data_IF_501593609202
#
_entry.id   IF_501593609202
#
_cell.length_a   1.000
_cell.length_b   1.000
_cell.length_c   1.000
_cell.angle_alpha   90.00
_cell.angle_beta   90.00
_cell.angle_gamma   90.00
#
_symmetry.space_group_name_H-M   'P 1'
#
loop_
_entity.id
_entity.type
_entity.pdbx_description
1 polymer ?
#
# COMPACT_ATOMS: atom_id res chain seq x y z
N UNK A 1 -6.05 -6.82 6.69
CA UNK A 1 -7.58 -6.40 6.81
C UNK A 1 -8.42 -5.40 5.86
N UNK A 2 -9.72 -5.46 5.89
CA UNK A 2 -10.23 -5.37 4.64
C UNK A 2 -11.05 -4.36 5.42
N UNK A 3 -11.36 -3.01 4.32
CA UNK A 3 -12.48 -2.30 4.75
C UNK A 3 -13.89 -2.52 3.84
N UNK A 4 -15.05 -2.58 4.29
CA UNK A 4 -16.09 -3.49 3.57
C UNK A 4 -16.84 -2.26 3.62
N UNK A 5 -17.61 -1.76 2.32
CA UNK A 5 -19.19 -0.71 2.53
C UNK A 5 -19.84 -1.45 2.94
N UNK A 6 -20.79 -0.70 3.75
CA UNK A 6 -22.19 -1.04 4.22
C UNK A 6 -23.44 -1.02 3.43
N UNK A 7 -22.66 -0.26 1.97
CA UNK A 7 -23.55 -0.09 0.94
C UNK A 7 -23.45 -1.06 -0.31
N UNK A 8 -22.64 -1.67 0.08
CA UNK A 8 -21.68 -2.75 -1.11
C UNK A 8 -22.88 -3.85 -1.51
N UNK A 9 -23.34 -3.76 -2.53
CA UNK A 9 -24.29 -4.89 -2.98
C UNK A 9 -24.12 -6.34 -2.93
N UNK A 10 -22.62 -6.65 -2.76
CA UNK A 10 -21.95 -7.77 -2.30
C UNK A 10 -21.36 -8.24 -1.05
N UNK A 11 -21.61 -7.49 -0.27
CA UNK A 11 -21.31 -7.22 1.21
C UNK A 11 -21.53 -8.60 1.96
N UNK A 12 -22.38 -9.42 1.31
CA UNK A 12 -22.77 -10.98 2.32
C UNK A 12 -21.54 -11.45 1.35
N UNK A 13 -21.36 -11.58 0.65
CA UNK A 13 -20.56 -12.59 -0.24
C UNK A 13 -19.24 -12.23 0.19
N UNK A 14 -18.53 -11.26 0.73
CA UNK A 14 -17.27 -11.01 1.36
C UNK A 14 -17.28 -11.49 3.09
N UNK A 15 -18.28 -11.25 3.82
CA UNK A 15 -18.86 -11.86 5.32
C UNK A 15 -18.69 -13.18 5.09
N UNK A 16 -18.97 -13.88 4.13
CA UNK A 16 -18.57 -15.75 3.57
C UNK A 16 -17.75 -16.25 3.52
N UNK A 17 -16.68 -15.13 3.29
CA UNK A 17 -15.03 -15.76 2.76
C UNK A 17 -14.49 -15.23 3.53
N UNK A 18 -14.57 -14.07 4.51
CA UNK A 18 -13.71 -14.00 5.32
C UNK A 18 -14.30 -13.99 7.19
N UNK A 19 -13.27 -14.36 7.76
CA UNK A 19 -13.56 -14.09 9.14
C UNK A 19 -13.72 -12.79 9.76
N UNK A 20 -14.72 -12.48 10.60
CA UNK A 20 -15.00 -11.08 11.17
C UNK A 20 -14.08 -10.41 11.74
N UNK A 21 -12.80 -10.93 12.06
CA UNK A 21 -11.50 -10.62 13.01
C UNK A 21 -10.72 -9.74 11.75
N UNK A 22 -11.24 -10.18 10.53
CA UNK A 22 -10.19 -9.66 9.23
C UNK A 22 -10.66 -8.24 8.36
N UNK A 23 -12.19 -8.19 9.06
CA UNK A 23 -12.55 -7.17 7.97
C UNK A 23 -13.27 -5.81 9.19
N UNK A 24 -13.53 -5.05 8.48
CA UNK A 24 -14.65 -4.01 8.97
C UNK A 24 -15.79 -3.55 8.39
N UNK A 25 -16.67 -2.97 8.76
CA UNK A 25 -17.57 -2.52 7.86
C UNK A 25 -18.51 -1.12 8.14
N UNK A 26 -18.56 -0.58 7.55
CA UNK A 26 -18.58 1.50 7.85
C UNK A 26 -19.41 2.09 6.51
N UNK A 27 -19.61 3.01 6.69
CA UNK A 27 -20.30 4.25 5.27
C UNK A 27 -19.14 4.65 4.00
N UNK A 28 -19.84 3.89 3.23
CA UNK A 28 -18.66 4.92 2.58
C UNK A 28 -17.98 5.83 2.34
N UNK A 29 -16.84 5.91 2.70
CA UNK A 29 -15.77 6.94 2.86
C UNK A 29 -14.69 6.84 1.68
N UNK A 30 -13.85 8.11 2.28
CA UNK A 30 -12.98 7.89 1.13
C UNK A 30 -11.50 7.06 1.68
N UNK A 31 -11.44 6.53 0.89
CA UNK A 31 -10.22 5.58 0.55
C UNK A 31 -9.49 5.36 1.49
N UNK A 32 -8.65 6.41 1.66
CA UNK A 32 -7.68 7.45 3.24
C UNK A 32 -8.12 7.03 4.40
N UNK A 33 -9.60 7.05 4.58
CA UNK A 33 -9.83 7.13 5.93
C UNK A 33 -10.11 5.61 6.29
N UNK A 34 -10.65 5.12 5.18
CA UNK A 34 -10.98 3.87 5.25
C UNK A 34 -9.28 2.79 6.05
N UNK A 35 -8.51 3.21 5.21
CA UNK A 35 -7.17 2.36 5.46
C UNK A 35 -6.21 3.40 6.72
N UNK A 36 -6.62 4.28 7.34
CA UNK A 36 -6.23 4.61 8.77
C UNK A 36 -7.23 4.20 9.26
N UNK A 37 -8.29 3.32 9.24
CA UNK A 37 -9.10 2.74 10.48
C UNK A 37 -8.08 1.42 10.61
N UNK A 38 -7.94 1.18 9.37
CA UNK A 38 -7.67 -0.31 8.94
C UNK A 38 -6.15 -0.56 9.79
N UNK A 39 -5.37 0.62 9.39
CA UNK A 39 -3.82 0.49 10.37
C UNK A 39 -4.22 0.72 11.52
N UNK A 40 -5.07 1.85 12.51
CA UNK A 40 -4.89 1.57 13.76
C UNK A 40 -5.19 0.64 14.28
N UNK A 41 -6.10 -0.23 13.33
CA UNK A 41 -6.67 -1.94 13.88
C UNK A 41 -5.91 -2.73 13.78
N UNK A 42 -4.75 -2.51 13.04
CA UNK A 42 -3.23 -3.58 12.74
C UNK A 42 -2.71 -4.00 14.22
N UNK A 43 -2.43 -5.69 14.49
CA UNK A 43 -1.95 -5.91 15.44
C UNK A 43 -0.56 -5.65 15.28
N UNK A 44 -0.08 -5.53 14.19
CA UNK A 44 1.53 -5.69 14.09
C UNK A 44 2.09 -4.49 13.62
N UNK A 45 3.41 -4.49 13.90
CA UNK A 45 4.28 -2.91 13.94
C UNK A 45 4.32 -2.80 12.18
N UNK A 46 4.41 -2.98 11.45
CA UNK A 46 4.66 -3.09 10.03
C UNK A 46 3.16 -3.61 9.54
N UNK A 47 2.97 -2.01 8.75
CA UNK A 47 1.20 -2.29 7.85
C UNK A 47 1.75 -2.18 6.40
N UNK A 48 1.09 -3.19 5.59
CA UNK A 48 1.47 -2.92 4.28
C UNK A 48 0.07 -2.21 3.55
N UNK A 49 -0.03 -1.29 2.88
CA UNK A 49 -1.17 -0.91 2.17
C UNK A 49 -1.01 -1.59 0.43
N UNK A 50 -1.99 -2.34 0.24
CA UNK A 50 -2.27 -3.32 -1.44
C UNK A 50 -3.25 -3.16 -1.63
N UNK A 51 -3.75 -2.90 -2.81
CA UNK A 51 -4.65 -2.82 -3.11
C UNK A 51 -5.32 -4.67 -3.73
N UNK A 52 -6.81 -4.91 -3.81
CA UNK A 52 -7.68 -6.18 -3.84
C UNK A 52 -6.97 -7.04 -5.05
N UNK A 53 -6.51 -6.57 -6.21
CA UNK A 53 -6.38 -6.83 -7.44
C UNK A 53 -5.24 -7.35 -7.52
N UNK A 54 -3.88 -7.61 -6.48
CA UNK A 54 -2.66 -8.13 -6.78
C UNK A 54 -2.85 -9.30 -5.91
N UNK A 55 -1.43 -9.98 -7.07
CA UNK A 55 -0.82 -10.85 -7.02
C UNK A 55 0.64 -11.01 -6.34
N UNK A 56 0.68 -11.61 -5.13
CA UNK A 56 2.45 -11.91 -4.67
C UNK A 56 3.16 -13.19 -5.27
N UNK A 57 4.07 -12.57 -5.94
CA UNK A 57 5.22 -13.43 -6.67
C UNK A 57 6.66 -14.12 -5.37
N UNK A 58 6.77 -13.22 -4.96
CA UNK A 58 7.64 -13.60 -4.15
C UNK A 58 7.79 -14.35 -3.09
N UNK A 59 8.31 -15.56 -2.79
CA UNK A 59 7.97 -16.23 -1.43
C UNK A 59 9.04 -15.60 -0.12
N UNK A 60 8.64 -15.57 1.12
CA UNK A 60 8.89 -15.25 2.50
C UNK A 60 9.03 -13.48 2.19
N UNK A 61 8.25 -12.87 1.17
CA UNK A 61 8.38 -11.38 0.99
C UNK A 61 7.94 -10.55 2.73
N UNK A 62 7.21 -11.22 2.99
CA UNK A 62 7.06 -10.45 4.08
C UNK A 62 8.54 -10.37 5.27
N UNK A 63 9.13 -11.27 5.08
CA UNK A 63 10.47 -11.21 5.74
C UNK A 63 11.51 -10.72 5.00
N UNK A 64 11.70 -10.35 3.92
CA UNK A 64 12.23 -9.51 3.16
C UNK A 64 11.91 -7.96 3.16
N UNK A 65 10.51 -7.68 3.49
CA UNK A 65 10.29 -6.42 4.16
C UNK A 65 10.67 -6.07 5.41
N UNK A 66 10.22 -7.01 6.23
CA UNK A 66 10.74 -6.88 7.40
C UNK A 66 12.28 -6.53 7.67
N UNK A 67 13.19 -7.28 6.90
CA UNK A 67 14.71 -7.33 7.31
C UNK A 67 14.93 -5.76 7.18
N UNK A 68 14.68 -5.22 6.03
CA UNK A 68 14.40 -3.76 5.74
C UNK A 68 14.23 -3.00 6.39
N UNK A 69 13.16 -3.41 7.12
CA UNK A 69 13.20 -2.04 8.76
C UNK A 69 14.17 -2.54 9.79
N UNK A 70 14.59 -3.17 9.80
CA UNK A 70 15.51 -4.04 10.82
C UNK A 70 16.72 -3.19 10.80
N UNK A 71 17.28 -2.77 9.35
CA UNK A 71 18.23 -1.79 8.99
C UNK A 71 18.37 -0.25 9.51
N UNK A 72 17.04 0.04 10.22
CA UNK A 72 16.73 1.22 10.56
C UNK A 72 16.60 1.72 12.07
N UNK A 73 17.27 2.00 12.99
CA UNK A 73 16.68 1.94 14.36
C UNK A 73 15.43 2.69 14.80
N UNK A 74 15.00 3.85 14.04
CA UNK A 74 13.43 4.48 13.88
C UNK A 74 12.56 3.96 13.02
N UNK A 75 13.33 2.76 12.61
CA UNK A 75 11.88 1.95 11.68
C UNK A 75 10.84 3.22 10.92
N UNK A 76 11.38 4.17 10.93
CA UNK A 76 10.97 5.22 9.83
C UNK A 76 11.63 5.22 8.55
N UNK A 77 10.64 4.22 7.35
CA UNK A 77 10.76 4.36 6.40
C UNK A 77 9.65 3.72 5.29
N UNK A 78 9.38 4.17 3.89
CA UNK A 78 8.39 3.75 3.32
C UNK A 78 9.23 2.49 2.35
N UNK A 79 8.78 1.01 2.35
CA UNK A 79 9.73 -0.04 1.81
C UNK A 79 8.27 -0.33 0.14
N UNK A 80 8.44 -0.10 -1.01
CA UNK A 80 7.79 -0.25 -1.77
C UNK A 80 8.45 -1.06 -2.72
N UNK A 81 7.51 -2.16 -2.90
CA UNK A 81 7.56 -3.56 -3.81
C UNK A 81 7.38 -3.40 -5.20
N UNK A 82 8.57 -3.71 -5.91
CA UNK A 82 8.03 -3.92 -7.29
C UNK A 82 7.05 -4.75 -7.52
N UNK A 83 5.95 -3.71 -8.45
CA UNK A 83 4.83 -3.61 -9.04
C UNK A 83 5.00 -4.19 -10.41
N UNK A 84 5.39 -4.70 -11.06
CA UNK A 84 5.87 -5.15 -12.32
C UNK A 84 5.49 -4.10 -12.91
N UNK A 85 5.19 -2.62 -13.21
CA UNK A 85 5.15 -1.69 -13.89
C UNK A 85 6.23 -1.13 -14.24
N UNK A 86 7.51 -1.61 -14.27
CA UNK A 86 8.62 -1.25 -14.46
C UNK A 86 9.07 -1.93 -16.13
N UNK A 87 8.65 -0.94 -16.79
CA UNK A 87 9.37 -1.64 -18.40
C UNK A 87 10.86 -1.19 -18.61
N UNK A 88 11.89 -1.80 -18.19
CA UNK A 88 13.01 -1.79 -18.78
C UNK A 88 14.16 -1.71 -17.69
N UNK A 89 13.92 -2.05 -16.09
CA UNK A 89 14.66 -2.54 -15.43
C UNK A 89 15.69 -3.93 -15.66
N UNK A 90 15.78 -4.10 -17.26
CA UNK A 90 16.61 -5.54 -17.09
C UNK A 90 17.95 -5.13 -16.76
N UNK A 91 17.82 -5.82 -15.48
CA UNK A 91 19.40 -6.04 -14.60
C UNK A 91 19.59 -5.13 -13.11
N UNK A 92 18.69 -4.96 -12.88
CA UNK A 92 18.91 -4.09 -11.36
C UNK A 92 19.54 -5.50 -9.97
N UNK A 93 20.39 -6.00 -10.81
CA UNK A 93 21.16 -6.87 -9.47
C UNK A 93 21.57 -6.24 -8.52
N UNK A 94 21.34 -6.66 -7.23
CA UNK A 94 21.57 -6.55 -5.91
C UNK A 94 21.68 -5.08 -5.08
N UNK A 95 20.83 -4.36 -6.29
CA UNK A 95 21.17 -2.61 -5.65
C UNK A 95 20.04 -1.83 -5.44
N UNK A 96 19.38 -2.18 -4.29
CA UNK A 96 18.69 -1.02 -3.37
C UNK A 96 19.18 0.35 -3.92
N UNK A 97 18.22 0.94 -4.61
CA UNK A 97 18.56 2.53 -5.10
C UNK A 97 17.03 2.87 -4.37
N UNK A 98 17.64 3.93 -4.05
CA UNK A 98 16.96 4.99 -3.27
C UNK A 98 16.49 5.69 -5.20
N UNK A 99 15.56 5.72 -5.01
CA UNK A 99 14.40 5.68 -6.47
C UNK A 99 14.81 7.43 -6.90
N UNK A 100 15.64 8.08 -7.50
CA UNK A 100 16.05 9.53 -7.69
C UNK A 100 15.42 9.78 -8.95
N UNK A 101 15.50 9.76 -10.11
CA UNK A 101 14.41 9.69 -11.33
C UNK A 101 13.25 9.53 -11.55
N UNK A 102 12.11 9.91 -11.72
CA UNK A 102 10.88 10.08 -12.22
C UNK A 102 10.27 8.60 -11.59
N UNK A 103 10.12 8.15 -10.25
CA UNK A 103 9.40 7.07 -9.71
C UNK A 103 8.06 6.90 -10.33
N UNK A 104 7.55 5.84 -10.66
CA UNK A 104 6.44 5.82 -10.43
C UNK A 104 5.56 5.56 -9.14
N UNK A 105 4.32 5.61 -9.24
CA UNK A 105 3.63 5.85 -8.06
C UNK A 105 3.89 4.64 -7.37
N UNK A 106 3.99 4.95 -5.94
CA UNK A 106 4.01 3.48 -5.19
C UNK A 106 2.68 3.03 -5.18
N UNK A 107 1.89 2.38 -5.75
CA UNK A 107 0.85 1.74 -5.39
C UNK A 107 0.18 1.21 -4.60
N UNK A 108 1.46 0.33 -3.87
CA UNK A 108 1.65 -0.65 -2.83
C UNK A 108 3.21 -0.12 -1.92
N UNK A 109 2.77 -0.18 -0.58
CA UNK A 109 3.97 -0.11 -0.26
C UNK A 109 3.95 -0.12 1.49
N UNK A 110 4.85 -0.59 2.25
CA UNK A 110 4.84 -0.81 3.58
C UNK A 110 5.75 0.61 4.42
N UNK A 111 5.01 0.84 5.90
CA UNK A 111 5.69 1.66 6.45
C UNK A 111 5.51 0.87 8.11
N UNK A 112 5.94 1.06 9.10
CA UNK A 112 5.99 0.93 10.04
C UNK A 112 4.76 1.72 10.91
N UNK A 113 4.60 1.43 12.01
CA UNK A 113 3.65 2.25 13.12
C UNK A 113 4.37 3.59 13.33
N UNK A 114 6.04 3.35 13.48
CA UNK A 114 6.39 4.44 14.04
C UNK A 114 6.22 5.48 12.61
N UNK A 115 5.93 5.37 11.90
CA UNK A 115 5.92 6.10 10.64
C UNK A 115 4.31 6.83 10.84
N UNK A 116 3.15 6.23 11.02
CA UNK A 116 2.14 6.76 11.20
C UNK A 116 2.12 7.26 12.51
N UNK A 117 2.69 7.15 13.48
CA UNK A 117 2.65 7.80 15.00
C UNK A 117 3.19 9.14 14.43
N UNK A 118 4.60 9.44 13.78
CA UNK A 118 5.20 10.41 13.45
C UNK A 118 4.24 11.66 12.19
N UNK A 119 3.19 10.71 11.60
CA UNK A 119 2.75 11.77 10.58
C UNK A 119 1.43 11.57 11.14
N UNK A 120 0.84 10.91 12.11
CA UNK A 120 -0.87 10.79 12.52
C UNK A 120 -1.70 10.15 11.41
N UNK A 121 -1.13 9.73 10.15
CA UNK A 121 -1.65 8.91 9.59
C UNK A 121 -1.03 7.60 8.25
N UNK A 122 -1.94 6.84 8.17
CA UNK A 122 -1.04 5.92 7.10
C UNK A 122 -1.20 6.44 5.88
N UNK A 123 -2.52 7.12 5.33
CA UNK A 123 -2.81 7.60 4.23
C UNK A 123 -3.80 9.27 4.30
N UNK A 124 -2.67 9.84 3.80
CA UNK A 124 -3.23 11.65 3.83
C UNK A 124 -4.76 11.71 3.85
N UNK A 125 -5.40 12.33 5.46
CA UNK A 125 -7.27 12.23 5.12
C UNK A 125 -7.82 13.14 4.37
N UNK A 126 -7.09 13.65 3.70
CA UNK A 126 -7.22 15.35 2.69
C UNK A 126 -7.51 14.88 1.44
N UNK A 127 -6.92 13.70 0.98
CA UNK A 127 -7.41 13.01 -0.41
C UNK A 127 -8.63 11.70 -0.25
N UNK A 128 -9.23 12.00 -1.37
CA UNK A 128 -10.59 11.23 -1.28
C UNK A 128 -9.75 9.54 -1.82
N UNK A 129 -9.24 9.41 -2.76
CA UNK A 129 -8.75 8.48 -3.44
C UNK A 129 -7.20 8.68 -4.15
N UNK A 130 -7.41 9.72 -5.30
CA UNK A 130 -6.27 9.91 -6.28
C UNK A 130 -4.92 10.40 -4.80
N UNK A 131 -3.96 10.57 -5.93
CA UNK A 131 -2.67 10.87 -5.24
C UNK A 131 -2.12 10.40 -3.94
N UNK A 132 -2.85 9.79 -3.30
CA UNK A 132 -2.32 9.32 -1.65
C UNK A 132 -0.73 8.94 -1.58
N UNK A 133 -0.83 8.04 -3.11
CA UNK A 133 0.63 6.58 -3.03
C UNK A 133 1.47 7.88 -3.68
N UNK A 134 1.44 8.85 -4.23
CA UNK A 134 2.45 9.72 -4.65
C UNK A 134 2.78 10.90 -3.84
N UNK A 135 1.85 11.30 -3.04
CA UNK A 135 2.12 12.26 -2.15
C UNK A 135 3.38 11.70 -0.79
N UNK A 136 1.97 10.43 -0.64
CA UNK A 136 3.53 9.59 0.91
C UNK A 136 4.92 8.96 0.08
N UNK A 137 4.91 8.93 -0.99
CA UNK A 137 6.36 8.40 -1.77
C UNK A 137 6.65 9.72 -2.07
N UNK A 138 6.79 10.55 -2.33
CA UNK A 138 7.15 12.11 -2.11
C UNK A 138 7.33 12.67 -0.70
N UNK A 139 6.98 12.54 0.15
CA UNK A 139 7.32 12.76 1.66
C UNK A 139 7.59 11.95 1.95
N UNK A 140 8.35 10.37 1.91
CA UNK A 140 9.29 9.71 1.98
C UNK A 140 10.49 10.04 1.09
N UNK A 141 10.31 10.29 0.13
CA UNK A 141 11.28 10.55 -0.95
C UNK A 141 12.35 11.79 -0.25
N UNK A 142 11.60 13.35 -0.28
CA UNK A 142 12.36 14.12 0.63
C UNK A 142 12.99 14.06 2.17
N UNK A 143 12.34 12.80 2.65
CA UNK A 143 13.15 12.62 4.08
C UNK A 143 14.31 11.73 3.73
N UNK A 144 14.81 11.46 2.49
CA UNK A 144 15.47 9.58 2.45
C UNK A 144 15.07 8.40 3.03
N UNK A 145 13.36 8.79 3.04
CA UNK A 145 12.88 7.37 3.50
C UNK A 145 11.82 6.06 2.82
N UNK A 146 12.18 6.47 1.47
CA UNK A 146 11.81 5.71 0.76
C UNK A 146 12.55 4.73 -0.05
N UNK A 147 12.46 3.39 0.34
CA UNK A 147 13.18 2.48 -0.38
C UNK A 147 12.75 1.44 -1.24
N UNK A 148 12.69 1.19 -2.45
CA UNK A 148 12.77 0.77 -3.26
C UNK A 148 13.10 -1.00 -3.24
N UNK A 149 12.17 -1.77 -3.29
CA UNK A 149 12.69 -3.46 -2.93
C UNK A 149 12.44 -3.76 -4.54
N UNK A 150 13.46 -4.54 -5.20
CA UNK A 150 12.89 -4.96 -6.71
C UNK A 150 12.92 -6.44 -6.26
N UNK A 151 13.89 -7.22 -5.67
CA UNK A 151 13.11 -8.61 -5.29
C UNK A 151 12.18 -8.74 -4.53
N UNK A 152 11.27 -8.42 -4.43
CA UNK A 152 9.55 -8.30 -3.51
C UNK A 152 8.57 -8.06 -4.56
N UNK A 153 8.19 -9.28 -5.61
CA UNK A 153 7.77 -8.75 -6.73
C UNK A 153 5.84 -8.99 -6.80
N UNK A 154 5.36 -7.92 -6.67
CA UNK A 154 3.42 -7.78 -6.57
C UNK A 154 2.99 -7.45 -7.82
N UNK A 155 2.49 -8.47 -8.54
CA UNK A 155 1.97 -8.18 -9.55
C UNK A 155 0.14 -8.19 -9.86
N UNK A 156 -0.07 -7.06 -9.95
CA UNK A 156 -1.38 -6.75 -10.65
C UNK A 156 -1.92 -7.28 -11.52
N UNK A 157 -3.04 -7.58 -11.00
CA UNK A 157 -3.95 -8.69 -12.48
C UNK A 157 -4.76 -7.49 -13.28
N UNK A 158 -4.66 -7.68 -14.22
CA UNK A 158 -5.80 -6.60 -15.32
C UNK A 158 -6.45 -6.85 -15.26
N UNK A 159 -7.86 -6.70 -13.70
CA UNK A 159 -8.60 -6.65 -14.11
C UNK A 159 -9.20 -5.63 -15.15
N UNK A 160 -10.39 -5.48 -16.01
CA UNK A 160 -10.59 -4.32 -16.47
C UNK A 160 -10.81 -3.21 -15.12
N UNK A 161 -10.32 -2.42 -15.19
CA UNK A 161 -10.55 -1.47 -13.89
C UNK A 161 -12.14 -0.45 -14.64
N UNK A 162 -13.29 -0.86 -14.24
CA UNK A 162 -14.20 -0.54 -14.26
C UNK A 162 -14.63 0.33 -12.78
N UNK A 163 -14.13 0.75 -11.94
CA UNK A 163 -13.89 1.33 -10.66
C UNK A 163 -13.01 2.48 -11.64
N UNK A 164 -12.23 2.77 -12.10
CA UNK A 164 -11.34 4.21 -12.31
C UNK A 164 -12.19 4.76 -13.23
N UNK A 165 -12.53 3.99 -14.21
CA UNK A 165 -13.87 4.70 -14.85
C UNK A 165 -14.70 5.23 -14.40
N UNK A 166 -15.21 4.98 -13.31
CA UNK A 166 -16.32 5.39 -12.91
C UNK A 166 -15.96 6.77 -12.02
N UNK A 167 -14.82 6.74 -11.43
CA UNK A 167 -14.35 8.04 -10.70
C UNK A 167 -13.96 8.89 -11.35
N UNK A 168 -13.46 8.67 -12.37
CA UNK A 168 -12.70 9.73 -13.87
C UNK A 168 -14.27 10.25 -13.84
N UNK A 169 -15.45 9.44 -14.38
CA UNK A 169 -17.03 10.18 -14.91
C UNK A 169 -17.35 11.16 -13.71
N UNK A 170 -17.19 10.97 -12.30
CA UNK A 170 -17.85 11.93 -11.45
C UNK A 170 -16.85 12.84 -11.16
N UNK A 171 -15.72 12.99 -11.70
CA UNK A 171 -14.79 14.41 -11.39
C UNK A 171 -15.20 15.57 -12.62
#
# INVERSE_FOLDING_TARGET
LFYLNNDDPTLEEYKDLLEEKYYTIGPNQSTCLSWNQLAYKAKHDIVMLMGDDVQIQTQDWDELIVDEFNKYEDKILMVVPNDGREKGTKNLGDKIKLWEDKPLPAAHFAVHKNWINTLGYLAPPFFWHFYVDTYTQQVARKLNRCLYLPTVVFKAKKLFDKTGKQVRTNL
#
